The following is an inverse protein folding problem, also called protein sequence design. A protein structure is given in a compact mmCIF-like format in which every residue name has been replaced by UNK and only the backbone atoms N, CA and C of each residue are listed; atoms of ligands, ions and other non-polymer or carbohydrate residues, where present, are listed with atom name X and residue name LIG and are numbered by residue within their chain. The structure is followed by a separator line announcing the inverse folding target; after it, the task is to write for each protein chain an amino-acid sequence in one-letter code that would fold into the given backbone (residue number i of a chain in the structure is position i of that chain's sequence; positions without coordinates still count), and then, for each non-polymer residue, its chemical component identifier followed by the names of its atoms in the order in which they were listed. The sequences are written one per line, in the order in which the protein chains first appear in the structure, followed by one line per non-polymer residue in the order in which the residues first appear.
data_IF_503447344416
#
_entry.id   IF_503447344416
#
_cell.length_a   1.000
_cell.length_b   1.000
_cell.length_c   1.000
_cell.angle_alpha   90.00
_cell.angle_beta   90.00
_cell.angle_gamma   90.00
#
_symmetry.space_group_name_H-M   'P 1'
#
loop_
_entity.id
_entity.type
_entity.pdbx_description
1 polymer ?
#
# COMPACT_ATOMS: atom_id res chain seq x y z
N UNK A 1 -8.11 15.28 2.92
CA UNK A 1 -6.49 15.61 2.63
C UNK A 1 -7.26 17.22 2.79
N UNK A 2 -5.68 18.26 2.89
CA UNK A 2 -5.85 19.45 3.08
C UNK A 2 -5.03 20.24 2.26
N UNK A 3 -5.68 20.62 1.00
CA UNK A 3 -4.72 22.02 0.26
C UNK A 3 -4.14 22.96 1.51
N UNK A 4 -2.64 23.26 1.39
CA UNK A 4 -2.14 24.46 1.81
C UNK A 4 -1.70 25.10 1.20
N UNK A 5 -2.62 26.30 1.32
CA UNK A 5 -2.38 28.14 0.65
C UNK A 5 -1.56 28.49 1.73
N UNK A 6 -0.03 28.48 1.19
CA UNK A 6 1.08 29.61 2.29
C UNK A 6 0.97 31.17 1.67
N UNK A 7 1.30 32.01 3.10
CA UNK A 7 1.18 33.66 2.21
C UNK A 7 1.99 34.13 3.37
N UNK A 8 2.49 35.23 2.82
CA UNK A 8 3.63 35.77 3.25
C UNK A 8 3.22 37.03 3.58
N UNK A 9 2.92 37.53 4.70
CA UNK A 9 2.13 38.58 5.36
C UNK A 9 3.52 39.82 5.29
N UNK A 10 3.01 41.27 5.10
CA UNK A 10 3.44 42.21 4.77
C UNK A 10 4.79 42.36 6.39
N UNK A 11 4.25 42.13 7.15
CA UNK A 11 4.87 41.96 8.71
C UNK A 11 6.01 40.81 8.18
N UNK A 12 6.59 39.88 7.52
CA UNK A 12 7.11 39.05 7.41
C UNK A 12 6.80 37.78 7.89
N UNK A 13 5.58 37.91 8.12
CA UNK A 13 5.21 36.55 9.22
C UNK A 13 4.38 35.67 7.90
N UNK A 14 4.40 34.07 8.47
CA UNK A 14 3.92 33.28 7.56
C UNK A 14 2.51 32.76 8.24
N UNK A 15 2.01 32.55 6.86
CA UNK A 15 0.56 31.82 7.27
C UNK A 15 0.06 30.58 6.47
N UNK A 16 0.13 29.48 6.86
CA UNK A 16 -0.42 28.60 6.09
C UNK A 16 -1.75 27.95 6.69
N UNK A 17 -2.94 28.07 5.58
CA UNK A 17 -4.25 27.12 5.96
C UNK A 17 -4.22 26.22 5.45
N UNK A 18 -4.85 25.45 6.32
CA UNK A 18 -5.12 24.08 6.02
C UNK A 18 -6.80 23.75 5.52
N UNK A 19 -7.24 23.61 4.05
CA UNK A 19 -8.63 23.47 4.58
C UNK A 19 -8.88 21.68 4.05
N UNK A 20 -9.47 21.12 5.00
CA UNK A 20 -10.42 19.91 4.68
C UNK A 20 -11.31 19.70 3.98
N UNK A 21 -11.40 19.37 2.89
CA UNK A 21 -12.35 18.86 1.73
C UNK A 21 -13.41 17.54 2.30
N UNK A 22 -14.75 18.20 2.79
CA UNK A 22 -15.55 16.88 2.39
C UNK A 22 -15.49 16.16 1.63
N UNK A 23 -15.75 14.94 0.99
CA UNK A 23 -16.37 14.14 -0.23
C UNK A 23 -15.36 14.78 -1.53
N UNK A 24 -14.35 14.62 -1.23
CA UNK A 24 -13.16 14.91 -2.60
C UNK A 24 -13.72 14.00 -3.51
N UNK A 25 -14.03 13.09 -3.68
CA UNK A 25 -14.80 12.29 -5.36
C UNK A 25 -15.68 13.15 -5.66
N UNK A 26 -16.50 14.34 -5.29
CA UNK A 26 -17.83 14.87 -5.93
C UNK A 26 -16.51 16.13 -6.90
N UNK A 27 -15.54 16.37 -6.26
CA UNK A 27 -14.12 17.31 -6.87
C UNK A 27 -13.41 16.82 -7.96
N UNK A 28 -13.36 15.44 -8.11
CA UNK A 28 -12.49 14.66 -8.92
C UNK A 28 -12.05 14.95 -10.24
N UNK A 29 -12.67 16.03 -10.85
CA UNK A 29 -12.57 16.62 -12.42
C UNK A 29 -11.49 17.97 -12.24
N UNK A 30 -11.50 18.58 -10.66
CA UNK A 30 -10.93 19.90 -10.34
C UNK A 30 -9.52 19.60 -9.59
N UNK A 31 -9.44 18.09 -8.73
CA UNK A 31 -8.19 17.55 -8.22
C UNK A 31 -7.42 16.79 -8.96
N UNK A 32 -7.93 16.09 -10.07
CA UNK A 32 -7.30 15.10 -11.08
C UNK A 32 -6.01 16.03 -11.33
N UNK A 33 -6.11 16.83 -11.93
CA UNK A 33 -5.15 17.87 -12.94
C UNK A 33 -3.76 18.04 -12.14
N UNK A 34 -4.58 18.20 -10.72
CA UNK A 34 -3.77 19.19 -9.57
C UNK A 34 -2.82 18.19 -9.34
N UNK A 35 -3.07 16.89 -8.92
CA UNK A 35 -2.40 15.61 -7.77
C UNK A 35 -1.66 15.47 -9.31
N UNK A 36 -1.93 15.09 -10.41
CA UNK A 36 -0.98 14.36 -11.82
C UNK A 36 -0.47 15.13 -12.11
N UNK A 37 -0.27 16.52 -11.66
CA UNK A 37 1.21 17.75 -12.44
C UNK A 37 2.30 16.50 -11.54
N UNK A 38 3.36 17.34 -12.27
CA UNK A 38 4.87 17.09 -11.35
C UNK A 38 5.07 17.68 -10.51
N UNK A 39 4.63 19.06 -10.64
CA UNK A 39 5.11 20.14 -9.75
C UNK A 39 4.55 19.20 -8.03
N UNK A 40 3.08 19.30 -7.80
CA UNK A 40 2.26 18.18 -6.66
C UNK A 40 3.03 17.31 -6.28
N UNK A 41 3.44 16.11 -7.30
CA UNK A 41 3.97 15.33 -7.21
C UNK A 41 5.33 15.05 -6.01
N UNK A 42 6.04 16.47 -7.21
CA UNK A 42 7.60 16.61 -6.46
C UNK A 42 7.12 17.01 -4.61
N UNK A 43 6.38 18.16 -5.05
CA UNK A 43 6.50 18.48 -3.59
C UNK A 43 5.94 17.36 -2.55
N UNK A 44 4.90 16.56 -2.97
CA UNK A 44 4.69 15.55 -1.90
C UNK A 44 5.35 14.09 -1.58
N UNK A 45 6.34 13.90 -2.87
CA UNK A 45 7.23 12.99 -2.83
C UNK A 45 8.86 13.03 -3.20
N UNK A 46 9.43 13.47 -1.65
CA UNK A 46 10.36 14.28 -1.39
C UNK A 46 11.58 12.96 -1.88
N UNK A 47 11.21 12.08 -1.98
CA UNK A 47 12.25 10.77 -2.59
C UNK A 47 12.96 11.04 -4.21
N UNK A 48 11.32 11.90 -4.83
CA UNK A 48 12.35 12.51 -6.26
C UNK A 48 13.11 13.69 -6.31
N UNK A 49 13.14 14.21 -5.36
CA UNK A 49 14.41 15.22 -5.27
C UNK A 49 15.71 14.39 -4.71
N UNK A 50 15.84 12.97 -4.27
CA UNK A 50 16.99 12.58 -3.76
C UNK A 50 18.01 12.16 -4.91
N UNK A 51 18.94 12.31 -5.04
CA UNK A 51 20.20 11.98 -5.37
C UNK A 51 20.90 10.25 -4.93
N UNK A 52 20.50 9.53 -6.37
CA UNK A 52 20.78 8.03 -6.01
C UNK A 52 22.36 8.11 -5.31
N UNK A 53 23.39 9.08 -5.66
CA UNK A 53 24.71 8.64 -4.95
C UNK A 53 24.90 9.20 -3.63
N UNK A 54 23.83 9.26 -3.07
CA UNK A 54 24.01 10.12 -1.70
C UNK A 54 23.27 8.78 -0.67
N UNK A 55 22.72 7.36 -1.42
CA UNK A 55 22.00 6.50 -0.97
C UNK A 55 23.01 5.35 -0.64
N UNK A 56 22.88 4.87 0.61
CA UNK A 56 23.91 4.00 1.07
C UNK A 56 22.87 2.57 1.05
N UNK A 57 22.20 2.59 1.34
CA UNK A 57 20.71 1.29 1.27
C UNK A 57 19.65 1.33 1.23
N UNK A 58 19.04 0.65 0.37
CA UNK A 58 17.70 -0.02 0.20
C UNK A 58 17.15 -0.68 0.99
N UNK A 59 16.25 -0.81 1.49
CA UNK A 59 15.05 -1.91 2.70
C UNK A 59 13.64 -1.83 2.21
N UNK A 60 13.60 -3.18 1.60
CA UNK A 60 11.92 -3.48 0.94
C UNK A 60 11.54 -4.29 2.07
N UNK A 61 10.33 -4.16 3.18
CA UNK A 61 9.99 -5.00 4.21
C UNK A 61 8.71 -5.37 3.63
N UNK A 62 8.21 -6.43 3.37
CA UNK A 62 6.92 -6.76 3.97
C UNK A 62 5.68 -5.85 4.96
N UNK A 63 4.86 -5.90 4.55
CA UNK A 63 4.16 -5.14 6.43
C UNK A 63 3.40 -5.39 7.15
N UNK A 64 3.20 -6.84 6.59
CA UNK A 64 2.39 -8.40 7.56
C UNK A 64 3.85 -8.72 8.50
N UNK A 65 3.20 -8.74 9.66
CA UNK A 65 4.27 -9.10 10.93
C UNK A 65 4.94 -10.03 10.94
N UNK A 66 6.25 -10.08 11.18
CA UNK A 66 6.77 -11.85 11.34
C UNK A 66 7.93 -11.60 10.85
N UNK A 67 8.70 -12.47 11.41
CA UNK A 67 10.53 -12.81 11.18
C UNK A 67 10.39 -13.17 9.13
N UNK A 68 9.84 -11.79 8.59
CA UNK A 68 9.90 -12.49 7.21
C UNK A 68 11.48 -11.72 6.73
N UNK A 69 11.91 -12.30 5.44
CA UNK A 69 13.06 -11.83 4.97
C UNK A 69 12.78 -10.21 3.96
N UNK A 70 13.70 -9.42 3.37
CA UNK A 70 13.69 -8.06 3.52
C UNK A 70 14.32 -7.88 2.10
N UNK A 71 14.20 -7.28 1.19
CA UNK A 71 14.67 -7.18 0.07
C UNK A 71 15.79 -5.93 0.44
N UNK A 72 17.26 -6.77 0.07
CA UNK A 72 18.02 -5.33 0.47
C UNK A 72 18.82 -5.02 -0.53
N UNK A 73 19.18 -3.91 -1.28
CA UNK A 73 20.36 -3.55 -2.23
C UNK A 73 21.14 -2.30 -1.53
N UNK A 74 22.70 -2.71 -1.73
CA UNK A 74 23.94 -2.26 -1.12
C UNK A 74 24.80 -1.78 -2.02
N UNK A 75 24.36 -2.66 -3.86
CA UNK A 75 24.96 -2.32 -4.87
C UNK A 75 24.94 -0.82 -5.41
N UNK A 76 25.26 0.10 -5.22
CA UNK A 76 24.98 1.81 -6.00
C UNK A 76 24.37 1.24 -7.68
N UNK A 77 24.87 0.76 -8.22
CA UNK A 77 24.42 0.60 -9.58
C UNK A 77 23.20 0.17 -9.94
N UNK A 78 22.86 -0.77 -8.58
CA UNK A 78 21.68 -1.60 -8.63
C UNK A 78 20.38 -0.30 -7.99
N UNK A 79 20.99 0.11 -6.65
CA UNK A 79 20.39 1.90 -6.26
C UNK A 79 19.99 2.69 -7.40
N UNK A 80 21.05 2.76 -8.48
CA UNK A 80 20.36 3.87 -9.51
C UNK A 80 18.92 3.53 -10.60
N UNK A 81 19.54 2.07 -10.37
CA UNK A 81 18.78 1.59 -11.59
C UNK A 81 16.96 1.44 -10.72
N UNK A 82 17.17 1.18 -9.43
CA UNK A 82 16.10 0.98 -8.59
C UNK A 82 15.07 1.80 -8.23
N UNK A 83 16.00 3.16 -8.34
CA UNK A 83 15.17 4.65 -7.59
C UNK A 83 15.17 5.31 -9.03
N UNK A 84 15.32 4.81 -10.18
CA UNK A 84 14.97 5.21 -11.79
C UNK A 84 13.45 4.47 -11.92
N UNK A 85 12.99 3.46 -11.79
CA UNK A 85 11.95 2.41 -11.86
C UNK A 85 10.63 3.45 -10.87
N UNK A 86 11.17 3.80 -9.31
CA UNK A 86 10.77 3.96 -8.41
C UNK A 86 10.08 5.42 -8.62
N UNK A 87 10.84 6.44 -9.59
CA UNK A 87 10.64 7.88 -9.90
C UNK A 87 9.55 7.77 -11.34
N UNK A 88 9.86 6.36 -12.21
CA UNK A 88 8.88 6.26 -13.62
C UNK A 88 7.61 6.02 -12.57
N UNK A 89 7.42 5.24 -11.72
CA UNK A 89 6.04 4.38 -11.27
C UNK A 89 5.49 5.90 -10.40
N UNK A 90 6.33 6.55 -9.76
CA UNK A 90 5.65 7.78 -9.31
C UNK A 90 4.95 8.93 -9.95
N UNK A 91 6.35 9.39 -11.41
CA UNK A 91 5.53 10.51 -11.98
C UNK A 91 4.27 9.74 -12.76
N UNK A 92 4.31 8.46 -13.07
CA UNK A 92 3.32 7.68 -13.93
C UNK A 92 2.03 7.86 -12.99
N UNK A 93 2.06 7.56 -11.86
CA UNK A 93 1.10 7.71 -10.56
C UNK A 93 -0.70 7.88 -11.11
N UNK A 94 -1.64 8.00 -10.91
CA UNK A 94 -2.78 8.10 -11.68
C UNK A 94 -3.49 8.90 -9.93
N UNK A 95 -4.19 9.24 -10.39
CA UNK A 95 -5.23 10.40 -9.16
C UNK A 95 -5.69 9.39 -8.40
N UNK A 96 -6.66 8.02 -8.56
CA UNK A 96 -7.04 6.98 -8.03
C UNK A 96 -6.47 6.22 -7.16
N UNK A 97 -5.32 6.20 -8.08
CA UNK A 97 -3.84 5.50 -7.03
C UNK A 97 -3.58 6.43 -6.05
N UNK A 98 -3.38 7.27 -6.14
CA UNK A 98 -3.20 8.29 -5.24
C UNK A 98 -4.05 8.33 -3.58
N UNK A 99 -5.02 8.99 -3.80
CA UNK A 99 -5.97 8.67 -2.94
C UNK A 99 -6.37 6.94 -2.69
N UNK A 100 -6.67 5.94 -3.10
CA UNK A 100 -6.89 5.07 -2.63
C UNK A 100 -5.44 4.75 -1.75
N UNK A 101 -5.77 4.25 -0.54
CA UNK A 101 -4.62 3.52 0.31
C UNK A 101 -4.92 2.04 0.15
N UNK A 102 -3.29 1.77 -0.55
CA UNK A 102 -3.21 0.78 -0.98
C UNK A 102 -1.22 0.81 -1.07
N UNK A 103 -0.90 -0.46 -0.29
CA UNK A 103 0.35 -0.80 0.32
C UNK A 103 0.99 -2.02 0.47
N UNK A 104 1.86 -2.91 -0.28
CA UNK A 104 2.27 -3.57 -0.45
C UNK A 104 3.38 -4.29 0.53
N UNK A 105 4.17 -3.10 0.34
CA UNK A 105 5.51 -3.18 1.36
C UNK A 105 5.87 -1.54 1.67
N UNK A 106 6.96 -1.58 2.54
CA UNK A 106 7.65 -0.46 2.60
C UNK A 106 8.90 -0.33 2.40
N UNK A 107 9.17 0.48 1.75
CA UNK A 107 10.68 0.94 1.62
C UNK A 107 11.40 2.16 2.11
N UNK A 108 12.69 1.52 3.20
CA UNK A 108 13.27 2.65 3.62
C UNK A 108 14.56 2.92 2.73
N UNK A 109 15.00 3.64 2.69
CA UNK A 109 15.94 4.57 2.01
C UNK A 109 17.39 5.00 2.97
N UNK A 110 17.79 4.52 3.17
CA UNK A 110 19.19 5.02 4.18
C UNK A 110 20.24 6.11 3.44
N UNK A 111 20.24 7.11 4.02
CA UNK A 111 21.04 8.03 3.21
C UNK A 111 22.41 7.72 3.86
N UNK A 112 23.78 8.31 3.22
CA UNK A 112 25.11 8.62 3.82
C UNK A 112 25.30 9.60 4.71
N UNK A 113 23.97 10.61 5.22
CA UNK A 113 24.36 11.59 6.35
C UNK A 113 23.52 10.43 7.67
N UNK A 114 23.05 9.48 7.66
CA UNK A 114 22.47 8.51 8.72
C UNK A 114 20.64 9.35 8.32
N UNK A 115 20.26 9.96 7.57
CA UNK A 115 19.16 10.43 7.55
C UNK A 115 18.28 9.25 6.83
N UNK A 116 17.12 8.81 6.99
CA UNK A 116 16.05 7.82 6.53
C UNK A 116 14.77 8.51 5.82
N UNK A 117 14.60 7.98 4.57
CA UNK A 117 13.63 8.15 4.11
C UNK A 117 12.38 6.92 4.28
N UNK A 118 11.23 7.27 3.84
CA UNK A 118 10.15 6.36 3.97
C UNK A 118 9.08 6.20 2.70
N UNK A 119 8.85 5.05 1.56
CA UNK A 119 7.62 5.43 1.28
C UNK A 119 7.12 3.99 0.85
N UNK A 120 6.04 4.17 0.50
CA UNK A 120 5.15 2.63 0.65
C UNK A 120 5.49 2.69 -1.10
N UNK A 121 5.41 1.07 -1.00
CA UNK A 121 5.57 0.03 -2.53
C UNK A 121 4.30 -0.08 -2.93
N UNK A 122 3.67 0.26 -3.62
CA UNK A 122 2.37 0.72 -4.29
C UNK A 122 1.92 -0.83 -5.03
N UNK A 123 0.78 -1.04 -5.25
CA UNK A 123 0.66 -2.45 -6.40
C UNK A 123 0.70 -1.96 -7.84
N UNK A 124 0.41 -0.50 -7.60
CA UNK A 124 0.29 0.11 -9.30
C UNK A 124 1.63 0.18 -9.80
N UNK A 125 2.86 0.18 -8.87
CA UNK A 125 4.12 0.58 -9.44
C UNK A 125 4.63 -0.41 -10.14
N UNK A 126 3.76 -0.70 -11.38
CA UNK A 126 4.18 -1.71 -12.06
C UNK A 126 6.24 -1.89 -12.54
N UNK A 127 6.56 -1.00 -12.77
CA UNK A 127 7.71 -0.66 -13.01
C UNK A 127 8.63 -1.30 -11.82
N UNK A 128 8.58 -0.81 -11.07
CA UNK A 128 9.32 -1.23 -10.24
C UNK A 128 9.32 -3.03 -9.83
N UNK A 129 8.04 -3.13 -9.32
CA UNK A 129 7.75 -5.04 -9.48
C UNK A 129 8.40 -5.48 -10.22
N UNK A 130 8.56 -5.26 -11.51
CA UNK A 130 9.51 -5.51 -12.93
C UNK A 130 10.37 -5.63 -12.31
N UNK A 131 10.67 -5.09 -12.15
CA UNK A 131 12.76 -4.77 -11.95
C UNK A 131 12.80 -5.63 -10.49
N UNK A 132 12.20 -5.68 -9.77
CA UNK A 132 12.36 -6.55 -8.67
C UNK A 132 12.33 -7.99 -8.66
N UNK A 133 11.30 -8.37 -9.49
CA UNK A 133 10.98 -10.09 -10.19
C UNK A 133 12.22 -10.20 -11.14
N UNK A 134 12.55 -9.19 -12.14
CA UNK A 134 14.18 -9.37 -13.14
C UNK A 134 15.28 -9.88 -12.08
N UNK A 135 15.43 -9.28 -11.12
CA UNK A 135 16.66 -9.86 -9.90
C UNK A 135 16.48 -10.51 -8.93
N UNK A 136 14.91 -11.58 -9.05
CA UNK A 136 14.54 -12.55 -7.42
C UNK A 136 14.45 -11.44 -6.28
N UNK A 137 14.49 -10.38 -6.34
CA UNK A 137 14.01 -9.58 -5.06
C UNK A 137 12.99 -9.63 -4.55
N UNK A 138 11.59 -9.52 -5.47
CA UNK A 138 10.38 -9.61 -5.14
C UNK A 138 9.50 -10.09 -4.12
N UNK A 139 9.97 -11.92 -3.91
CA UNK A 139 9.11 -12.85 -3.01
C UNK A 139 9.79 -11.84 -1.62
N UNK A 140 11.30 -11.58 -1.44
CA UNK A 140 11.57 -11.22 -0.08
C UNK A 140 11.18 -9.50 0.19
N UNK A 141 10.78 -8.81 -0.82
CA UNK A 141 9.64 -7.77 -1.01
C UNK A 141 8.60 -7.10 -0.24
N UNK A 142 7.81 -8.39 -1.03
CA UNK A 142 6.41 -8.41 -0.60
C UNK A 142 5.70 -9.32 -0.01
N UNK A 143 4.46 -9.88 0.68
CA UNK A 143 3.91 -10.94 1.23
C UNK A 143 3.25 -11.14 -0.15
N UNK A 144 3.55 -12.76 -0.70
CA UNK A 144 3.36 -13.61 -1.41
C UNK A 144 2.18 -14.30 -1.18
N UNK A 145 1.24 -15.01 -2.10
CA UNK A 145 0.52 -16.57 -1.53
C UNK A 145 1.38 -17.68 -0.74
N UNK A 146 2.97 -17.57 -1.46
CA UNK A 146 3.78 -18.90 -0.59
C UNK A 146 3.32 -18.51 0.66
N UNK A 147 3.55 -16.99 1.26
CA UNK A 147 4.08 -17.06 2.32
C UNK A 147 2.73 -17.37 3.45
N UNK A 148 1.01 -17.58 2.60
CA UNK A 148 0.14 -17.46 3.61
C UNK A 148 -0.30 -19.14 3.76
N UNK A 149 -0.24 -19.27 4.70
CA UNK A 149 -1.21 -20.84 4.92
C UNK A 149 -2.29 -20.68 4.29
N UNK A 150 -3.37 -20.15 4.77
CA UNK A 150 -5.05 -19.98 4.20
C UNK A 150 -5.65 -18.16 4.67
N UNK A 151 -6.34 -18.17 3.67
CA UNK A 151 -7.01 -17.09 4.15
C UNK A 151 -8.67 -16.97 4.75
N UNK A 152 -8.81 -16.70 5.52
CA UNK A 152 -10.33 -16.56 5.91
C UNK A 152 -11.24 -15.12 5.92
N UNK A 153 -12.21 -15.26 5.06
CA UNK A 153 -13.08 -14.30 4.49
C UNK A 153 -14.29 -13.90 5.37
N UNK A 154 -14.65 -12.87 5.68
CA UNK A 154 -16.09 -12.41 6.40
C UNK A 154 -16.54 -11.25 5.59
N UNK A 155 -18.21 -11.65 5.66
CA UNK A 155 -18.42 -10.56 4.79
C UNK A 155 -19.18 -9.85 6.58
N UNK A 156 -19.08 -8.08 6.06
CA UNK A 156 -18.84 -7.05 6.59
C UNK A 156 -20.36 -6.11 6.48
N UNK A 157 -21.41 -7.11 6.51
CA UNK A 157 -22.56 -6.30 6.42
C UNK A 157 -23.16 -4.77 6.99
N UNK A 158 -22.05 -4.82 8.78
CA UNK A 158 -22.34 -4.06 9.35
C UNK A 158 -21.59 -2.83 9.23
N UNK A 159 -20.38 -2.57 8.04
CA UNK A 159 -19.20 -1.75 7.87
C UNK A 159 -18.98 -1.88 9.50
N UNK A 160 -18.30 -2.94 10.26
CA UNK A 160 -17.95 -2.62 11.50
C UNK A 160 -16.34 -2.66 11.22
N UNK A 161 -15.44 -1.82 12.24
CA UNK A 161 -14.52 -2.19 12.41
C UNK A 161 -13.58 -3.57 12.28
N UNK A 162 -12.86 -3.58 11.53
CA UNK A 162 -12.55 -4.91 11.11
C UNK A 162 -11.47 -5.60 11.96
N UNK A 163 -10.63 -4.72 12.60
CA UNK A 163 -10.11 -5.71 13.85
C UNK A 163 -11.13 -6.43 14.89
N UNK A 164 -11.92 -5.76 15.35
CA UNK A 164 -13.31 -5.67 16.03
C UNK A 164 -13.86 -7.46 15.56
N UNK A 165 -14.38 -7.07 13.97
CA UNK A 165 -15.20 -7.98 13.47
C UNK A 165 -14.36 -9.41 13.54
N UNK A 166 -12.98 -9.56 13.32
CA UNK A 166 -12.02 -10.15 13.28
C UNK A 166 -11.48 -11.20 14.87
N UNK A 167 -11.82 -10.42 15.62
CA UNK A 167 -11.71 -10.61 17.17
C UNK A 167 -13.07 -11.78 17.86
N UNK A 168 -13.92 -11.05 17.52
CA UNK A 168 -15.44 -10.97 17.72
C UNK A 168 -15.92 -12.61 17.10
N UNK A 169 -15.52 -12.45 15.39
CA UNK A 169 -16.33 -13.24 15.04
C UNK A 169 -16.14 -14.67 14.46
N UNK A 170 -14.26 -14.42 14.03
CA UNK A 170 -13.51 -15.52 13.43
C UNK A 170 -13.72 -16.97 14.37
N UNK A 171 -13.34 -16.50 15.43
CA UNK A 171 -14.26 -18.18 16.62
C UNK A 171 -15.43 -18.59 16.47
N UNK A 172 -16.33 -17.91 15.93
CA UNK A 172 -18.51 -17.98 15.76
C UNK A 172 -18.23 -19.29 14.51
N UNK A 173 -18.50 -20.85 15.56
CA UNK A 173 -19.03 -21.66 14.28
C UNK A 173 -20.19 -21.28 13.21
N UNK A 174 -21.19 -20.41 14.19
CA UNK A 174 -22.12 -20.08 13.35
C UNK A 174 -22.43 -19.17 12.40
N UNK A 175 -20.89 -18.36 12.07
CA UNK A 175 -20.94 -17.42 10.93
C UNK A 175 -20.24 -18.03 9.95
N UNK A 176 -21.35 -17.26 8.92
CA UNK A 176 -20.75 -18.05 7.29
C UNK A 176 -18.96 -17.36 6.91
N UNK A 177 -18.22 -18.39 6.84
CA UNK A 177 -16.71 -17.59 6.87
C UNK A 177 -16.05 -18.41 5.21
N UNK A 178 -15.30 -17.93 4.78
CA UNK A 178 -15.33 -18.63 3.30
C UNK A 178 -13.38 -18.72 3.87
N UNK A 179 -13.20 -20.45 4.08
CA UNK A 179 -11.42 -20.68 3.83
C UNK A 179 -10.98 -20.81 2.45
N UNK A 180 -9.97 -20.63 2.28
CA UNK A 180 -9.16 -20.43 1.19
C UNK A 180 -7.95 -20.91 1.44
N UNK A 181 -7.52 -22.44 0.49
CA UNK A 181 -5.84 -22.71 0.97
C UNK A 181 -5.56 -22.77 -0.70
N UNK A 182 -6.36 -22.50 -1.55
CA UNK A 182 -5.98 -22.15 -3.28
C UNK A 182 -5.36 -21.18 -3.35
N UNK A 183 -3.58 -21.13 -3.42
CA UNK A 183 -2.49 -20.06 -3.34
C UNK A 183 -2.74 -19.43 -4.99
N UNK A 184 -3.24 -19.69 -5.92
CA UNK A 184 -3.87 -18.69 -7.02
C UNK A 184 -5.24 -17.66 -6.54
N UNK A 185 -5.87 -18.77 -5.43
CA UNK A 185 -6.79 -17.39 -5.47
C UNK A 185 -6.48 -16.89 -3.83
N UNK A 186 -5.76 -17.11 -3.17
CA UNK A 186 -4.77 -16.72 -2.12
C UNK A 186 -4.13 -14.79 -2.97
N UNK A 187 -3.34 -15.46 -3.89
CA UNK A 187 -2.88 -14.40 -4.77
C UNK A 187 -3.74 -13.35 -5.29
N UNK A 188 -4.67 -13.66 -6.05
CA UNK A 188 -6.08 -13.10 -6.34
C UNK A 188 -6.08 -12.19 -5.76
N UNK A 189 -6.58 -13.19 -4.20
CA UNK A 189 -7.21 -11.54 -2.86
C UNK A 189 -6.10 -10.57 -2.30
N UNK A 190 -5.05 -11.19 -2.35
CA UNK A 190 -3.56 -10.08 -1.99
C UNK A 190 -3.43 -8.67 -3.27
N UNK A 191 -3.84 -9.02 -4.42
CA UNK A 191 -3.49 -7.84 -5.03
C UNK A 191 -4.77 -7.33 -5.78
N UNK A 192 -6.19 -7.27 -4.69
CA UNK A 192 -7.14 -6.71 -4.98
C UNK A 192 -7.13 -6.55 -3.18
N UNK A 193 -6.97 -6.59 -2.95
CA UNK A 193 -6.88 -5.88 -1.78
C UNK A 193 -6.60 -4.79 -0.71
N UNK A 194 -6.99 -4.17 0.02
CA UNK A 194 -6.41 -2.49 0.72
C UNK A 194 -6.01 -2.69 1.89
N UNK A 195 -5.29 -1.75 2.27
CA UNK A 195 -5.24 -1.72 4.15
C UNK A 195 -6.62 -1.89 4.73
N UNK A 196 -6.90 -2.27 6.30
CA UNK A 196 -8.13 -2.41 6.62
C UNK A 196 -9.17 -1.34 6.77
N UNK A 197 -10.01 -1.14 6.17
CA UNK A 197 -11.25 -0.30 5.84
C UNK A 197 -12.80 -0.82 6.82
N UNK A 198 -13.44 -0.16 6.62
CA UNK A 198 -15.08 -0.49 6.63
C UNK A 198 -15.62 -0.69 5.30
N UNK A 199 -15.05 -1.68 4.31
CA UNK A 199 -15.46 -2.42 2.88
C UNK A 199 -16.57 -3.74 3.55
N UNK A 200 -16.99 -4.04 2.53
CA UNK A 200 -17.94 -4.97 2.07
C UNK A 200 -17.23 -6.80 2.67
N UNK A 201 -16.15 -6.75 2.38
CA UNK A 201 -15.48 -8.12 3.23
C UNK A 201 -13.77 -7.63 3.34
N UNK A 202 -13.85 -8.55 4.51
CA UNK A 202 -12.82 -8.55 5.37
C UNK A 202 -11.99 -9.81 5.65
N UNK A 203 -10.89 -9.82 5.23
CA UNK A 203 -9.81 -10.81 4.60
C UNK A 203 -8.28 -11.03 5.97
N UNK A 204 -8.47 -12.17 6.24
CA UNK A 204 -7.41 -12.47 7.30
C UNK A 204 -6.74 -13.32 6.83
N UNK A 205 -5.27 -13.32 6.35
CA UNK A 205 -4.32 -13.89 6.15
C UNK A 205 -3.38 -14.83 7.20
N UNK A 206 -3.53 -15.81 7.27
CA UNK A 206 -2.74 -16.64 8.30
C UNK A 206 -1.41 -17.34 7.66
N UNK A 207 -0.47 -16.81 8.04
CA UNK A 207 0.92 -17.46 8.03
C UNK A 207 1.07 -18.60 8.95
N UNK A 208 1.80 -19.34 8.78
CA UNK A 208 1.93 -20.65 9.24
C UNK A 208 2.65 -20.74 10.46
N UNK A 209 3.73 -19.53 10.84
CA UNK A 209 4.19 -19.17 11.60
C UNK A 209 3.33 -18.29 13.21
N UNK A 210 2.02 -17.19 12.16
CA UNK A 210 1.66 -16.24 13.48
C UNK A 210 0.27 -17.05 13.64
N UNK A 211 0.22 -16.70 14.71
CA UNK A 211 -1.62 -17.11 15.57
C UNK A 211 -2.61 -15.53 15.39
N UNK A 212 -1.95 -14.33 14.91
CA UNK A 212 -2.22 -13.36 14.27
C UNK A 212 -2.75 -13.56 13.14
N UNK A 213 -3.87 -13.02 12.25
CA UNK A 213 -4.07 -12.35 10.93
C UNK A 213 -3.72 -11.37 10.27
N UNK A 214 -3.09 -11.06 9.18
CA UNK A 214 -2.83 -10.27 8.67
C UNK A 214 -3.81 -9.50 7.88
N UNK A 215 -4.93 -8.80 8.19
CA UNK A 215 -6.05 -8.17 7.95
C UNK A 215 -5.86 -7.17 6.93
N UNK A 216 -6.94 -7.59 5.87
CA UNK A 216 -7.18 -6.90 5.13
C UNK A 216 -8.48 -6.53 4.60
N UNK A 217 -8.73 -5.38 3.83
CA UNK A 217 -10.21 -5.13 3.31
C UNK A 217 -10.18 -5.49 1.92
N UNK A 218 -11.44 -5.48 1.31
CA UNK A 218 -11.83 -5.70 -0.30
C UNK A 218 -13.56 -4.58 -0.42
N UNK A 219 -13.27 -3.81 -1.29
CA UNK A 219 -14.91 -3.95 -1.86
C UNK A 219 -15.50 -4.52 -2.54
N UNK A 220 -16.71 -5.02 -2.60
CA UNK A 220 -17.63 -5.57 -3.27
C UNK A 220 -17.12 -5.53 -4.89
N UNK A 221 -17.12 -4.54 -5.36
CA UNK A 221 -16.20 -4.19 -6.94
C UNK A 221 -14.70 -4.55 -7.33
N UNK A 222 -14.02 -5.11 -6.10
CA UNK A 222 -12.98 -5.41 -6.54
C UNK A 222 -12.78 -7.34 -6.26
N UNK A 223 -13.84 -7.70 -5.57
CA UNK A 223 -13.95 -8.82 -4.98
C UNK A 223 -14.14 -9.95 -5.90
N UNK A 224 -13.16 -11.16 -5.70
CA UNK A 224 -13.26 -12.01 -6.96
C UNK A 224 -14.85 -12.99 -7.05
N UNK A 225 -15.13 -13.33 -7.91
CA UNK A 225 -16.12 -14.18 -8.17
C UNK A 225 -16.17 -15.04 -7.37
N UNK A 226 -15.39 -16.16 -6.83
CA UNK A 226 -15.16 -17.05 -6.24
C UNK A 226 -16.05 -16.64 -4.69
N UNK A 227 -15.74 -15.45 -4.11
CA UNK A 227 -15.59 -15.20 -3.10
C UNK A 227 -17.43 -14.94 -2.80
N UNK A 228 -17.74 -13.80 -4.03
CA UNK A 228 -19.38 -13.63 -4.28
C UNK A 228 -19.98 -14.35 -4.40
N UNK A 229 -19.72 -15.72 -4.91
CA UNK A 229 -20.84 -17.08 -5.53
C UNK A 229 -20.65 -17.49 -3.77
N UNK A 230 -20.40 -17.41 -3.33
CA UNK A 230 -19.82 -17.98 -1.91
C UNK A 230 -20.92 -17.28 -0.70
N UNK A 231 -21.06 -15.79 -0.96
CA UNK A 231 -22.16 -15.04 -0.49
C UNK A 231 -23.62 -14.73 -0.26
N UNK A 232 -23.38 -15.65 -2.24
CA UNK A 232 -25.19 -15.14 -2.38
C UNK A 232 -25.56 -16.02 -1.90
#
# INVERSE_FOLDING_TARGET
MSPNSGYKLENGNKVVREYSIKNEQQYTTYLKPIYESKEYKEIHNPVLQVNSDKIDKITISPEAEGNRSQAVILDPAQITTFFEQLKNDLYSEKYESMIKPSSMSNIRILMNDNSERNIQFKSTYGNLKKWLIDRNLYEDAVTTANDIEYAVILANQGKQDVYKLFQQQVKNIALNKLIIKDKNKIQSLLDNTIIPQEDDFVIGFYFEDSNYPYIKSIADTETPDFVKNYFK
#
